data_IF_392538072565
#
_entry.id   IF_392538072565
#
_cell.length_a   1.000
_cell.length_b   1.000
_cell.length_c   1.000
_cell.angle_alpha   90.00
_cell.angle_beta   90.00
_cell.angle_gamma   90.00
#
_symmetry.space_group_name_H-M   'P 1'
#
loop_
_entity.id
_entity.type
_entity.pdbx_description
1 polymer ?
#
# COMPACT_ATOMS: atom_id res chain seq x y z
N UNK A 1 -10.69 21.74 5.87
CA UNK A 1 -9.08 21.07 5.61
C UNK A 1 -8.27 21.83 4.32
N UNK A 2 -6.79 22.00 4.44
CA UNK A 2 -6.44 22.94 3.48
C UNK A 2 -5.86 22.10 2.46
N UNK A 3 -6.94 22.26 1.24
CA UNK A 3 -6.76 21.77 -0.06
C UNK A 3 -4.98 20.90 -0.60
N UNK A 4 -4.05 21.75 0.15
CA UNK A 4 -2.71 21.50 -0.53
C UNK A 4 -2.10 20.40 0.42
N UNK A 5 -2.47 20.31 1.71
CA UNK A 5 -2.16 19.10 2.37
C UNK A 5 -2.71 18.03 2.23
N UNK A 6 -4.00 17.98 1.59
CA UNK A 6 -4.70 17.32 1.13
C UNK A 6 -4.06 16.53 -0.24
N UNK A 7 -4.09 17.48 -1.15
CA UNK A 7 -2.76 16.87 -2.26
C UNK A 7 -1.99 16.30 -1.83
N UNK A 8 -1.34 16.58 -1.35
CA UNK A 8 0.42 16.37 -0.69
C UNK A 8 0.40 14.90 -0.17
N UNK A 9 -0.68 14.58 0.88
CA UNK A 9 -1.05 13.31 1.37
C UNK A 9 -1.47 12.54 0.12
N UNK A 10 -2.59 12.92 -0.45
CA UNK A 10 -2.45 11.98 -2.04
C UNK A 10 -1.19 11.29 -3.02
N UNK A 11 -0.33 12.68 -2.87
CA UNK A 11 0.84 12.26 -4.17
C UNK A 11 1.33 11.45 -3.58
N UNK A 12 1.47 11.43 -1.63
CA UNK A 12 2.37 10.55 -1.28
C UNK A 12 1.92 9.24 -1.12
N UNK A 13 0.79 8.47 -0.56
CA UNK A 13 -0.15 7.41 -0.92
C UNK A 13 0.10 6.77 -2.63
N UNK A 14 0.06 7.41 -3.95
CA UNK A 14 0.50 7.30 -4.80
C UNK A 14 2.00 7.17 -5.05
N UNK A 15 2.74 7.97 -4.07
CA UNK A 15 4.26 7.16 -4.05
C UNK A 15 4.15 6.05 -3.72
N UNK A 16 3.70 5.83 -2.45
CA UNK A 16 4.31 4.62 -1.42
C UNK A 16 3.16 3.36 -2.31
N UNK A 17 2.65 3.72 -3.17
CA UNK A 17 1.92 2.69 -4.12
C UNK A 17 2.89 1.80 -4.83
N UNK A 18 3.68 2.70 -5.07
CA UNK A 18 5.13 2.36 -6.24
C UNK A 18 5.76 1.07 -5.76
N UNK A 19 5.83 1.47 -4.54
CA UNK A 19 6.56 -0.28 -3.67
C UNK A 19 5.83 -1.49 -3.81
N UNK A 20 5.06 -1.36 -4.36
CA UNK A 20 3.80 -2.69 -4.63
C UNK A 20 4.62 -3.50 -5.84
N UNK A 21 4.91 -4.83 -5.26
CA UNK A 21 5.02 -5.67 -6.65
C UNK A 21 4.20 -6.36 -6.83
N UNK A 22 2.78 -6.12 -6.83
CA UNK A 22 1.94 -6.63 -7.60
C UNK A 22 1.98 -6.34 -9.01
N UNK A 23 2.09 -6.81 -10.07
CA UNK A 23 1.76 -6.58 -10.99
C UNK A 23 0.72 -5.76 -12.15
N UNK A 24 -0.28 -6.24 -11.39
CA UNK A 24 -1.73 -5.53 -11.88
C UNK A 24 -2.52 -4.55 -11.00
N UNK A 25 -2.53 -4.32 -9.83
CA UNK A 25 -2.68 -2.89 -9.15
C UNK A 25 -1.71 -2.85 -7.67
N UNK A 26 -1.72 -1.77 -7.58
CA UNK A 26 -0.94 -0.93 -6.81
C UNK A 26 -1.90 0.03 -6.11
N UNK A 27 -1.70 -0.41 -4.66
CA UNK A 27 -2.00 0.70 -4.04
C UNK A 27 -0.93 1.02 -2.89
N UNK A 28 -1.73 2.06 -2.27
CA UNK A 28 -0.89 3.13 -1.02
C UNK A 28 -1.57 3.65 -0.38
N UNK A 29 -1.36 3.37 1.10
CA UNK A 29 -2.25 4.20 1.90
C UNK A 29 -1.48 4.48 2.75
N UNK A 30 -1.71 5.93 3.63
CA UNK A 30 -1.18 6.39 4.46
C UNK A 30 -2.11 7.21 5.77
N UNK A 31 -1.69 7.08 7.02
CA UNK A 31 -2.78 7.03 8.03
C UNK A 31 -2.45 8.64 8.62
N UNK A 32 -3.08 9.82 8.44
CA UNK A 32 -2.17 10.63 8.88
C UNK A 32 -2.97 11.17 10.26
N UNK A 33 -2.32 11.76 10.82
CA UNK A 33 -2.89 12.22 12.29
C UNK A 33 -3.05 13.45 12.46
N UNK A 34 -4.17 14.18 13.86
CA UNK A 34 -4.58 15.63 13.88
C UNK A 34 -3.45 16.86 13.84
N UNK A 35 -2.09 16.33 13.72
CA UNK A 35 -1.00 17.44 13.51
C UNK A 35 -0.18 17.33 12.19
N UNK A 36 -1.46 16.68 11.57
CA UNK A 36 -0.74 16.16 10.11
C UNK A 36 0.72 15.49 9.73
N UNK A 37 0.92 14.64 10.68
CA UNK A 37 2.15 13.60 10.89
C UNK A 37 1.45 12.81 10.35
N UNK A 38 2.49 12.07 9.61
CA UNK A 38 2.46 10.69 9.30
C UNK A 38 2.52 9.61 9.76
N UNK A 39 1.34 9.16 10.60
CA UNK A 39 1.51 8.44 11.63
C UNK A 39 1.76 6.31 11.39
N UNK A 40 1.20 6.42 10.04
CA UNK A 40 1.63 5.18 9.50
C UNK A 40 1.88 4.99 7.75
N UNK A 41 2.34 4.11 7.04
CA UNK A 41 2.00 3.87 5.55
C UNK A 41 2.04 2.33 5.26
N UNK A 42 1.23 2.14 4.47
CA UNK A 42 1.70 0.78 3.67
C UNK A 42 0.88 0.58 2.12
N UNK A 43 1.82 -0.62 1.37
CA UNK A 43 1.08 -0.84 0.06
C UNK A 43 0.82 -2.18 0.04
N UNK A 44 0.07 -2.45 -0.47
CA UNK A 44 -0.24 -3.97 -1.30
C UNK A 44 0.64 -5.06 -1.10
N UNK A 45 0.56 -6.36 -1.03
CA UNK A 45 2.05 -7.49 -0.80
C UNK A 45 1.82 -8.34 -0.12
N UNK A 46 2.68 -9.93 0.02
CA UNK A 46 2.41 -10.63 0.96
C UNK A 46 2.96 -10.34 2.39
N UNK A 47 2.24 -11.27 2.78
CA UNK A 47 2.60 -10.97 4.49
C UNK A 47 4.08 -10.82 4.69
N UNK A 48 4.38 -10.40 5.93
CA UNK A 48 5.95 -10.26 6.45
C UNK A 48 7.12 -11.59 6.34
N UNK A 49 7.88 -11.79 5.82
CA UNK A 49 7.98 -13.08 5.80
C UNK A 49 8.31 -14.12 4.43
N UNK A 50 6.76 -13.61 3.40
CA UNK A 50 6.80 -14.24 2.60
C UNK A 50 7.58 -13.02 1.31
N UNK A 51 8.45 -14.18 0.51
CA UNK A 51 8.78 -13.28 -0.46
C UNK A 51 7.67 -12.86 -1.33
N UNK A 52 7.34 -11.84 -2.07
CA UNK A 52 6.73 -11.38 -3.08
C UNK A 52 7.25 -12.12 -4.70
N UNK A 53 7.04 -13.36 -4.90
CA UNK A 53 7.84 -14.06 -5.99
C UNK A 53 6.65 -13.81 -7.09
N UNK A 54 7.17 -13.27 -8.30
CA UNK A 54 6.59 -12.76 -9.32
C UNK A 54 5.58 -13.93 -9.89
N UNK A 55 5.86 -15.41 -9.67
CA UNK A 55 5.24 -16.61 -10.01
C UNK A 55 3.64 -16.69 -9.41
N UNK A 56 3.70 -16.31 -7.65
CA UNK A 56 2.32 -16.19 -7.06
C UNK A 56 1.94 -14.55 -7.10
N UNK A 57 2.52 -13.58 -7.48
CA UNK A 57 1.78 -12.55 -7.87
C UNK A 57 1.23 -12.42 -9.06
N UNK A 58 1.64 -13.05 -10.45
CA UNK A 58 0.95 -13.66 -11.44
C UNK A 58 -0.12 -14.51 -11.72
N UNK A 59 -0.22 -15.70 -10.70
CA UNK A 59 -1.16 -16.70 -10.75
C UNK A 59 -2.58 -15.88 -9.42
N UNK A 60 -3.21 -15.62 -10.08
CA UNK A 60 -4.34 -14.45 -9.44
C UNK A 60 -5.15 -16.14 -8.29
N UNK A 61 -5.13 -17.14 -8.55
CA UNK A 61 -5.84 -18.63 -7.80
C UNK A 61 -4.53 -18.10 -6.04
N UNK A 62 -3.49 -18.35 -6.49
CA UNK A 62 -2.36 -18.33 -5.38
C UNK A 62 -2.13 -16.95 -4.53
N UNK A 63 -2.33 -15.93 -5.42
CA UNK A 63 -2.54 -14.44 -5.13
C UNK A 63 -3.20 -13.98 -3.99
N UNK A 64 -4.79 -14.15 -4.63
CA UNK A 64 -6.04 -13.59 -3.54
C UNK A 64 -6.13 -14.17 -2.02
N UNK A 65 -5.76 -15.51 -1.91
CA UNK A 65 -5.77 -15.92 -0.44
C UNK A 65 -3.92 -15.25 0.26
N UNK A 66 -3.39 -14.80 -0.06
CA UNK A 66 -1.96 -14.24 0.26
C UNK A 66 -1.97 -13.14 0.62
N UNK A 67 -2.64 -12.56 -0.55
CA UNK A 67 -2.64 -10.74 -0.68
C UNK A 67 -2.90 -10.26 0.71
N UNK A 68 -2.46 -8.94 1.16
CA UNK A 68 -2.42 -8.00 2.24
C UNK A 68 -2.87 -6.90 1.53
N UNK A 69 -4.12 -5.92 1.78
CA UNK A 69 -4.38 -4.78 1.49
C UNK A 69 -2.97 -3.64 1.73
N UNK A 70 -3.25 -2.55 1.14
CA UNK A 70 -2.72 -1.17 1.74
C UNK A 70 -3.32 -1.01 3.29
N UNK A 71 -3.94 -0.58 2.98
CA UNK A 71 -4.91 -0.55 4.45
C UNK A 71 -4.37 -1.27 5.67
N UNK A 72 -4.82 -2.75 5.07
CA UNK A 72 -4.24 -3.64 6.61
C UNK A 72 -2.80 -2.91 6.87
N UNK A 73 -1.93 -3.22 5.59
CA UNK A 73 -0.52 -3.15 6.12
C UNK A 73 -0.63 -1.80 6.70
N UNK A 74 -0.99 -1.04 6.75
CA UNK A 74 -0.82 0.46 7.50
C UNK A 74 -1.58 0.40 8.78
N UNK A 75 -2.66 -0.30 9.56
CA UNK A 75 -2.34 -0.55 10.68
C UNK A 75 -1.95 -1.35 11.61
#
# INVERSE_FOLDING_TARGET
MSAKWDERFIELAHHISGWSKDPSTKVGCIVVGEDREIRSTGFNGFPRGIADDSERLEDREQKYPLICHAEENAI
#
